data_IF_611444228035
#
_entry.id   IF_611444228035
#
_cell.length_a   1.000
_cell.length_b   1.000
_cell.length_c   1.000
_cell.angle_alpha   90.00
_cell.angle_beta   90.00
_cell.angle_gamma   90.00
#
_symmetry.space_group_name_H-M   'P 1'
#
loop_
_entity.id
_entity.type
_entity.pdbx_description
1 polymer ?
#
# COMPACT_ATOMS: atom_id res chain seq x y z
N UNK A 1 18.26 5.33 -15.97
CA UNK A 1 17.03 4.78 -15.83
C UNK A 1 17.17 5.01 -14.09
N UNK A 2 17.46 4.44 -13.57
CA UNK A 2 17.32 4.66 -11.70
C UNK A 2 16.83 6.15 -11.29
N UNK A 3 18.22 6.46 -11.76
CA UNK A 3 18.09 8.38 -11.81
C UNK A 3 16.85 9.30 -11.75
N UNK A 4 16.36 8.92 -12.78
CA UNK A 4 15.17 9.30 -13.46
C UNK A 4 14.03 9.02 -12.96
N UNK A 5 13.93 7.54 -12.49
CA UNK A 5 13.01 7.15 -11.32
C UNK A 5 12.82 7.35 -9.81
N UNK A 6 14.03 8.09 -9.54
CA UNK A 6 13.85 8.88 -8.34
C UNK A 6 13.83 10.42 -8.62
N UNK A 7 14.11 11.05 -9.42
CA UNK A 7 13.49 12.23 -9.60
C UNK A 7 11.97 11.91 -10.05
N UNK A 8 10.85 11.24 -10.31
CA UNK A 8 9.87 11.14 -10.70
C UNK A 8 9.50 10.53 -9.36
N UNK A 9 10.59 10.06 -8.06
CA UNK A 9 9.35 9.95 -7.21
C UNK A 9 9.80 11.11 -6.33
N UNK A 10 10.67 11.92 -6.32
CA UNK A 10 10.86 13.50 -5.96
C UNK A 10 9.34 14.52 -6.15
N UNK A 11 9.51 14.37 -7.66
CA UNK A 11 8.20 15.05 -8.11
C UNK A 11 7.06 14.79 -7.32
N UNK A 12 6.58 13.63 -7.65
CA UNK A 12 5.10 12.76 -6.67
C UNK A 12 5.37 13.12 -5.46
N UNK A 13 6.24 13.42 -4.59
CA UNK A 13 6.59 14.07 -3.08
C UNK A 13 6.25 15.17 -3.09
N UNK A 14 6.76 15.95 -3.92
CA UNK A 14 6.34 17.39 -4.12
C UNK A 14 4.99 17.87 -4.50
N UNK A 15 4.59 17.23 -5.69
CA UNK A 15 2.80 17.06 -5.89
C UNK A 15 2.24 16.85 -4.50
N UNK A 16 2.44 15.73 -4.02
CA UNK A 16 2.14 15.40 -2.68
C UNK A 16 2.20 16.30 -1.99
N UNK A 17 3.25 16.41 -1.07
CA UNK A 17 3.56 17.79 -0.55
C UNK A 17 2.60 19.01 -0.41
N UNK A 18 2.35 19.56 -1.96
CA UNK A 18 1.51 20.52 -1.95
C UNK A 18 -0.03 20.04 -2.05
N UNK A 19 -0.36 19.04 -2.01
CA UNK A 19 -1.71 18.39 -2.15
C UNK A 19 -2.05 18.07 -0.31
N UNK A 20 -1.13 17.90 0.90
CA UNK A 20 -1.23 18.02 1.71
C UNK A 20 -1.15 19.48 2.49
N UNK A 21 -0.31 20.34 1.68
CA UNK A 21 -0.31 21.88 2.40
C UNK A 21 -1.70 22.23 2.16
N UNK A 22 -2.34 22.09 1.16
CA UNK A 22 -3.94 22.05 0.76
C UNK A 22 -4.87 21.78 1.55
N UNK A 23 -4.82 20.16 1.81
CA UNK A 23 -5.91 19.67 2.79
C UNK A 23 -4.87 20.03 4.51
N UNK A 24 -4.05 20.70 4.78
CA UNK A 24 -3.97 20.76 5.97
C UNK A 24 -4.14 22.32 6.08
N UNK A 25 -4.24 23.16 5.49
CA UNK A 25 -4.74 24.72 5.61
C UNK A 25 -6.50 24.75 6.27
N UNK A 26 -6.98 23.55 5.93
CA UNK A 26 -8.37 23.48 6.53
C UNK A 26 -8.72 22.97 7.41
N UNK A 27 -7.23 22.37 8.28
CA UNK A 27 -7.29 21.38 9.87
C UNK A 27 -6.82 21.96 10.95
N UNK A 28 -6.92 21.80 12.46
CA UNK A 28 -6.13 22.48 13.49
C UNK A 28 -4.91 21.91 13.37
N UNK A 29 -4.24 22.93 13.83
CA UNK A 29 -2.75 23.10 14.00
C UNK A 29 -2.37 21.37 14.57
N UNK A 30 -3.06 21.27 15.84
CA UNK A 30 -2.81 19.83 15.92
C UNK A 30 -3.23 18.18 14.63
N UNK A 31 -3.68 18.29 14.50
CA UNK A 31 -4.81 17.71 12.78
C UNK A 31 -3.41 17.69 12.04
N UNK A 32 -3.06 19.25 11.75
CA UNK A 32 -2.00 19.30 10.37
C UNK A 32 -0.95 18.92 11.30
N UNK A 33 -0.13 19.10 12.06
CA UNK A 33 1.10 18.26 12.59
C UNK A 33 1.10 16.90 12.27
N UNK A 34 -0.05 16.24 13.15
CA UNK A 34 -0.05 14.43 12.60
C UNK A 34 0.09 14.31 11.22
N UNK A 35 -0.58 15.45 10.25
CA UNK A 35 -0.97 14.78 8.54
C UNK A 35 0.84 14.89 8.22
N UNK A 36 1.21 16.15 8.79
CA UNK A 36 2.77 16.50 8.18
C UNK A 36 4.09 15.18 8.83
N UNK A 37 3.90 14.75 10.43
CA UNK A 37 4.50 13.58 10.56
C UNK A 37 4.04 12.14 9.84
N UNK A 38 2.86 11.88 9.35
CA UNK A 38 2.35 10.82 8.68
C UNK A 38 3.29 11.41 6.77
N UNK A 39 3.29 12.66 6.28
CA UNK A 39 4.09 12.59 5.41
C UNK A 39 5.27 12.15 5.15
N UNK A 40 6.18 12.61 6.15
CA UNK A 40 7.81 12.42 6.57
C UNK A 40 8.04 10.84 7.06
N UNK A 41 7.41 10.28 7.62
CA UNK A 41 7.41 8.29 7.63
C UNK A 41 7.22 8.25 6.56
N UNK A 42 5.87 8.26 5.82
CA UNK A 42 5.73 7.85 4.65
C UNK A 42 6.64 8.10 3.49
N UNK A 43 7.66 9.36 3.53
CA UNK A 43 8.56 9.84 2.87
C UNK A 43 9.84 8.77 2.99
N UNK A 44 10.17 8.61 4.35
CA UNK A 44 11.33 7.75 4.73
C UNK A 44 10.90 6.19 4.46
N UNK A 45 9.96 5.73 4.32
CA UNK A 45 9.59 4.41 4.29
C UNK A 45 9.18 3.93 2.44
N UNK A 46 9.29 4.79 1.90
CA UNK A 46 9.59 4.88 0.39
C UNK A 46 11.08 4.77 0.03
N UNK A 47 11.71 5.97 0.83
CA UNK A 47 13.07 5.75 0.38
C UNK A 47 13.54 4.72 0.99
N UNK A 48 13.66 4.09 2.15
CA UNK A 48 13.91 2.90 2.77
C UNK A 48 13.24 1.44 1.73
N UNK A 49 12.68 1.09 0.99
CA UNK A 49 12.00 0.31 0.45
C UNK A 49 13.06 0.58 -1.20
N UNK A 50 12.61 1.53 -1.71
CA UNK A 50 13.18 2.10 -2.99
C UNK A 50 15.01 1.63 -3.03
N UNK A 51 15.36 1.90 -1.80
CA UNK A 51 16.65 1.93 -2.01
C UNK A 51 17.16 0.46 -1.97
N UNK A 52 15.96 -0.25 -0.91
CA UNK A 52 16.53 -1.57 -1.28
C UNK A 52 16.37 -2.29 -1.94
N UNK A 53 15.69 -2.08 -2.81
CA UNK A 53 15.21 -2.51 -4.33
C UNK A 53 16.16 -2.24 -4.99
N UNK A 54 17.00 -1.33 -5.05
CA UNK A 54 17.59 -0.60 -5.86
C UNK A 54 18.95 -1.20 -5.77
N UNK A 55 19.49 -1.18 -4.64
CA UNK A 55 20.54 -1.79 -3.94
C UNK A 55 21.21 -2.88 -4.10
N UNK A 56 20.20 -3.91 -3.79
CA UNK A 56 20.19 -5.10 -3.40
C UNK A 56 19.02 -6.23 -3.20
N UNK A 57 18.41 -6.79 -4.38
CA UNK A 57 17.01 -7.37 -3.93
C UNK A 57 16.85 -8.32 -2.85
N UNK A 58 18.09 -8.80 -2.59
CA UNK A 58 18.28 -9.90 -1.52
C UNK A 58 18.23 -8.79 0.08
N UNK A 59 18.24 -7.61 0.17
CA UNK A 59 18.04 -6.73 0.79
C UNK A 59 16.30 -7.06 0.98
N UNK A 60 15.16 -6.43 -0.07
CA UNK A 60 13.96 -6.40 0.00
C UNK A 60 13.44 -7.77 0.24
N UNK A 61 13.85 -8.57 -0.27
CA UNK A 61 13.80 -10.10 0.11
C UNK A 61 13.12 -10.14 2.01
N UNK A 62 14.84 -9.78 2.61
CA UNK A 62 15.03 -9.95 4.05
C UNK A 62 13.47 -8.88 4.74
N UNK A 63 13.29 -7.48 3.47
CA UNK A 63 12.60 -6.89 4.07
C UNK A 63 10.53 -7.56 4.21
N UNK A 64 10.63 -8.01 3.13
CA UNK A 64 9.42 -8.70 2.73
C UNK A 64 8.87 -9.52 3.61
N UNK A 65 10.41 -10.67 4.25
CA UNK A 65 9.79 -11.65 5.74
C UNK A 65 9.31 -11.02 7.01
N UNK A 66 10.42 -10.09 7.01
CA UNK A 66 9.91 -8.93 8.25
C UNK A 66 8.33 -8.58 8.06
N UNK A 67 8.22 -8.18 6.92
CA UNK A 67 6.66 -7.34 6.67
C UNK A 67 5.68 -8.61 7.05
N UNK A 68 6.14 -9.87 6.43
CA UNK A 68 5.01 -11.25 6.91
C UNK A 68 4.91 -11.57 8.65
N UNK A 69 6.19 -11.24 8.74
CA UNK A 69 6.10 -11.69 10.31
C UNK A 69 5.61 -10.73 11.52
N UNK A 70 5.53 -9.23 11.01
CA UNK A 70 5.12 -8.12 11.26
C UNK A 70 3.61 -8.48 11.33
N UNK A 71 3.42 -8.80 10.42
CA UNK A 71 1.70 -8.83 9.99
C UNK A 71 0.76 -9.70 10.67
N UNK A 72 1.67 -11.05 10.63
CA UNK A 72 0.99 -11.99 11.35
C UNK A 72 1.04 -11.75 12.80
N UNK A 73 2.01 -11.47 13.40
CA UNK A 73 2.11 -11.45 14.91
C UNK A 73 1.14 -9.51 15.40
N UNK A 74 0.83 -9.12 14.25
CA UNK A 74 -0.51 -7.89 14.57
C UNK A 74 -2.07 -8.65 14.80
N UNK A 75 -2.00 -9.68 13.51
CA UNK A 75 -3.48 -10.59 13.71
C UNK A 75 -3.48 -11.32 14.85
N UNK A 76 -2.49 -12.16 15.37
CA UNK A 76 -2.07 -13.10 16.74
C UNK A 76 -2.66 -12.38 17.77
N UNK A 77 -1.62 -11.62 17.89
CA UNK A 77 -1.71 -9.78 19.11
C UNK A 77 -3.59 -9.60 19.33
N UNK A 78 -3.74 -9.15 18.32
CA UNK A 78 -5.25 -8.36 17.89
C UNK A 78 -6.27 -9.59 18.83
N UNK A 79 -6.08 -10.23 18.01
CA UNK A 79 -7.27 -12.09 17.95
C UNK A 79 -6.98 -12.11 19.73
N UNK A 80 -6.08 -12.45 20.25
CA UNK A 80 -5.54 -12.68 21.77
C UNK A 80 -5.63 -11.73 22.45
N UNK A 81 -5.83 -10.46 22.12
CA UNK A 81 -5.77 -9.28 23.56
C UNK A 81 -7.67 -9.25 22.67
N UNK A 82 -8.28 -9.81 22.12
CA UNK A 82 -10.24 -9.77 22.44
C UNK A 82 -10.33 -11.22 22.74
N UNK A 83 -9.60 -11.79 23.67
CA UNK A 83 -10.04 -13.13 24.70
C UNK A 83 -10.23 -14.21 23.62
N UNK A 84 -9.90 -14.02 22.38
CA UNK A 84 -10.07 -14.78 21.74
C UNK A 84 -11.65 -15.14 20.84
N UNK A 85 -12.31 -14.57 21.63
CA UNK A 85 -13.45 -14.08 20.70
C UNK A 85 -13.13 -14.29 18.82
N UNK A 86 -14.21 -15.19 18.21
CA UNK A 86 -14.21 -15.24 16.82
C UNK A 86 -13.05 -15.87 16.25
N UNK A 87 -12.86 -17.38 16.81
CA UNK A 87 -11.63 -17.95 16.63
C UNK A 87 -11.68 -18.46 15.11
N UNK A 88 -12.89 -18.86 14.68
CA UNK A 88 -13.51 -19.04 13.18
C UNK A 88 -12.73 -17.88 11.90
N UNK A 89 -13.59 -16.97 12.45
CA UNK A 89 -12.61 -15.70 11.90
C UNK A 89 -11.49 -15.29 11.62
N UNK A 90 -10.80 -15.62 12.25
CA UNK A 90 -9.19 -15.43 12.88
C UNK A 90 -8.88 -16.69 12.08
N UNK A 91 -9.43 -17.86 12.26
CA UNK A 91 -8.30 -18.95 11.48
C UNK A 91 -8.76 -18.71 9.74
N UNK A 92 -9.61 -18.06 8.97
CA UNK A 92 -9.71 -17.92 8.37
C UNK A 92 -9.12 -16.83 7.64
N UNK A 93 -8.55 -15.23 8.56
CA UNK A 93 -8.11 -14.47 7.89
C UNK A 93 -6.29 -14.89 8.21
N UNK A 94 -6.46 -15.73 8.86
CA UNK A 94 -4.80 -16.51 8.65
C UNK A 94 -4.27 -17.12 7.42
N UNK A 95 -5.35 -17.89 7.57
CA UNK A 95 -5.14 -18.74 5.64
C UNK A 95 -5.11 -17.93 5.19
N UNK A 96 -6.38 -16.85 4.23
CA UNK A 96 -5.71 -15.69 3.90
C UNK A 96 -4.95 -15.31 3.35
N UNK A 97 -4.40 -14.55 4.61
CA UNK A 97 -3.11 -13.70 5.14
C UNK A 97 -1.80 -14.62 4.46
N UNK A 98 -1.98 -16.02 4.71
CA UNK A 98 -0.69 -17.18 4.66
C UNK A 98 -0.60 -17.13 3.08
N UNK A 99 -1.79 -16.95 2.23
CA UNK A 99 -1.98 -17.34 0.89
C UNK A 99 -1.16 -16.03 0.25
N UNK A 100 -1.34 -15.13 0.65
CA UNK A 100 -0.74 -13.45 0.36
C UNK A 100 -0.18 -13.46 0.46
N UNK A 101 0.66 -13.67 1.85
CA UNK A 101 2.55 -13.40 1.77
C UNK A 101 2.99 -15.02 1.32
N UNK A 102 2.54 -15.75 1.07
CA UNK A 102 3.34 -17.18 0.29
C UNK A 102 3.53 -15.97 -0.95
N UNK A 103 2.96 -15.50 -1.76
CA UNK A 103 3.03 -15.23 -3.08
C UNK A 103 3.86 -13.40 -3.17
N UNK A 104 3.53 -13.03 -2.21
CA UNK A 104 4.30 -11.75 -1.50
C UNK A 104 5.72 -12.25 -1.26
N UNK A 105 6.37 -13.26 -0.53
CA UNK A 105 7.35 -13.63 -0.74
C UNK A 105 7.87 -14.35 -2.00
N UNK A 106 6.92 -14.48 -2.76
CA UNK A 106 7.41 -15.05 -4.25
C UNK A 106 7.78 -13.51 -5.11
N UNK A 107 7.00 -12.87 -5.31
CA UNK A 107 6.87 -11.61 -5.93
C UNK A 107 8.46 -10.73 -4.99
N UNK A 108 8.84 -10.86 -3.82
CA UNK A 108 9.79 -10.17 -3.45
C UNK A 108 11.40 -10.91 -3.52
N UNK A 109 11.18 -11.93 -4.28
CA UNK A 109 12.03 -12.84 -4.43
C UNK A 109 11.95 -12.93 -6.46
N UNK A 110 11.26 -12.20 -6.93
CA UNK A 110 11.14 -11.60 -8.50
C UNK A 110 12.28 -10.79 -9.28
N UNK A 111 12.26 -10.42 -10.54
CA UNK A 111 13.44 -9.69 -11.20
C UNK A 111 12.73 -7.84 -10.26
N UNK A 112 14.22 -7.35 -10.47
CA UNK A 112 14.23 -6.19 -9.50
C UNK A 112 13.54 -5.41 -10.16
N UNK A 113 13.26 -4.95 -11.72
CA UNK A 113 12.67 -4.23 -12.41
C UNK A 113 11.09 -4.26 -12.02
N UNK A 114 10.21 -5.55 -11.96
CA UNK A 114 9.08 -5.94 -11.87
C UNK A 114 8.71 -5.32 -10.44
N UNK A 115 9.76 -5.54 -9.43
CA UNK A 115 9.69 -5.48 -7.97
C UNK A 115 9.30 -3.53 -7.89
N UNK A 116 10.10 -2.70 -8.70
CA UNK A 116 10.77 -1.57 -8.38
C UNK A 116 8.70 -1.06 -9.25
N UNK A 117 8.66 -1.57 -10.30
CA UNK A 117 7.83 -0.93 -11.10
C UNK A 117 6.18 -1.15 -10.27
N UNK A 118 6.14 -2.15 -9.52
CA UNK A 118 4.86 -2.93 -8.55
C UNK A 118 5.12 -1.50 -7.44
N UNK A 119 6.12 -1.55 -6.83
CA UNK A 119 6.21 -0.67 -5.69
C UNK A 119 5.60 0.91 -6.00
N UNK A 120 6.45 1.50 -7.22
CA UNK A 120 6.26 2.41 -7.47
C UNK A 120 4.83 2.99 -7.73
N UNK A 121 3.95 2.09 -8.80
CA UNK A 121 2.71 2.01 -9.15
C UNK A 121 1.75 2.25 -7.88
N UNK A 122 1.55 0.98 -6.78
CA UNK A 122 1.07 1.13 -5.64
C UNK A 122 1.22 1.86 -4.69
N UNK A 123 2.34 2.86 -4.57
CA UNK A 123 2.49 3.93 -3.67
C UNK A 123 1.90 5.13 -4.46
N UNK A 124 1.97 5.35 -5.38
CA UNK A 124 1.53 6.72 -6.43
C UNK A 124 -0.07 5.84 -6.38
N UNK A 125 -0.54 4.65 -6.49
CA UNK A 125 -1.79 4.68 -6.58
C UNK A 125 -2.74 4.92 -4.57
N UNK A 126 -1.73 4.87 -3.85
CA UNK A 126 -2.32 4.90 -1.96
C UNK A 126 -2.48 6.37 -1.74
N UNK A 127 -1.09 6.86 -2.86
CA UNK A 127 -0.58 8.45 -2.29
C UNK A 127 -2.03 9.46 -2.67
N UNK A 128 -2.17 8.93 -4.19
CA UNK A 128 -3.01 10.20 -4.81
C UNK A 128 -4.59 9.30 -5.03
N UNK A 129 -4.76 8.60 -4.30
CA UNK A 129 -6.20 7.93 -4.01
C UNK A 129 -6.55 8.45 -2.58
N UNK A 130 -5.49 8.70 -1.88
CA UNK A 130 -6.06 9.30 -0.45
C UNK A 130 -5.32 11.22 -0.77
N UNK A 131 -5.22 11.62 -1.51
CA UNK A 131 -4.94 13.20 -2.16
C UNK A 131 -6.34 13.38 -2.44
N UNK A 132 -6.68 12.65 -3.41
CA UNK A 132 -7.88 13.16 -4.20
C UNK A 132 -9.32 13.00 -3.63
N UNK A 133 -9.41 11.76 -2.78
CA UNK A 133 -10.40 11.74 -1.56
C UNK A 133 -10.31 12.33 -0.70
N UNK A 134 -9.28 13.31 -0.33
CA UNK A 134 -9.36 14.26 1.15
C UNK A 134 -9.83 15.67 -0.13
N UNK A 135 -9.55 16.02 -1.01
CA UNK A 135 -9.64 17.21 -1.43
C UNK A 135 -11.08 17.05 -2.64
N UNK A 136 -11.57 16.45 -3.13
CA UNK A 136 -12.81 16.19 -4.03
C UNK A 136 -13.70 15.13 -3.51
N UNK A 137 -13.14 14.12 -2.34
CA UNK A 137 -13.96 13.48 -2.31
C UNK A 137 -15.57 13.43 -1.35
N UNK A 138 -16.18 13.15 -2.41
CA UNK A 138 -17.91 13.07 -2.23
C UNK A 138 -18.72 11.90 -2.03
N UNK A 139 -18.61 10.83 -2.38
CA UNK A 139 -19.39 9.60 -2.63
C UNK A 139 -18.32 9.08 -1.74
N UNK A 140 -19.27 8.19 -0.41
CA UNK A 140 -18.12 7.39 0.26
C UNK A 140 -18.41 5.52 -0.19
N UNK A 141 -17.17 5.02 -0.78
CA UNK A 141 -17.06 3.98 -1.40
C UNK A 141 -17.94 2.61 -0.51
N UNK A 142 -17.27 2.96 0.84
CA UNK A 142 -17.69 1.46 1.79
C UNK A 142 -17.12 2.17 3.38
N UNK A 143 -18.62 2.79 3.74
CA UNK A 143 -18.20 3.64 4.48
C UNK A 143 -18.45 2.73 6.36
N UNK A 144 -19.21 1.61 6.31
CA UNK A 144 -18.83 1.22 7.34
C UNK A 144 -17.63 0.03 7.70
N UNK A 145 -16.39 0.01 6.44
CA UNK A 145 -15.44 -0.56 6.72
C UNK A 145 -14.55 0.72 6.94
N UNK A 146 -14.14 1.23 5.86
CA UNK A 146 -13.42 2.63 5.72
C UNK A 146 -14.18 3.68 5.14
N UNK A 147 -14.43 4.24 6.36
CA UNK A 147 -15.36 5.70 5.93
C UNK A 147 -14.60 6.71 5.35
N UNK A 148 -13.07 6.52 4.97
CA UNK A 148 -12.46 7.24 4.51
C UNK A 148 -12.74 7.13 3.18
N UNK A 149 -12.58 6.47 2.11
CA UNK A 149 -12.36 5.92 0.98
C UNK A 149 -13.36 6.62 0.57
N UNK A 150 -13.16 7.34 -0.79
CA UNK A 150 -14.19 7.36 -1.84
C UNK A 150 -14.08 7.07 -2.95
N UNK A 151 -15.43 7.31 -4.35
CA UNK A 151 -15.03 7.08 -5.24
C UNK A 151 -14.33 7.90 -6.07
N UNK A 152 -14.12 9.40 -5.75
CA UNK A 152 -13.17 9.59 -6.67
C UNK A 152 -12.24 9.71 -6.06
N UNK A 153 -11.54 9.24 -4.84
CA UNK A 153 -9.97 8.92 -4.88
C UNK A 153 -9.55 7.63 -5.25
N UNK A 154 -10.24 6.80 -5.19
CA UNK A 154 -10.11 5.28 -6.24
C UNK A 154 -10.11 5.76 -7.31
N UNK A 155 -11.07 6.56 -8.28
CA UNK A 155 -10.40 6.86 -9.49
C UNK A 155 -9.61 8.19 -10.27
N UNK A 156 -9.26 8.87 -8.90
CA UNK A 156 -7.81 10.08 -8.70
C UNK A 156 -6.47 8.93 -9.13
N UNK A 157 -6.32 8.43 -7.87
CA UNK A 157 -5.27 7.13 -7.93
C UNK A 157 -5.00 5.93 -8.91
N UNK A 158 -6.03 5.72 -9.05
CA UNK A 158 -6.27 4.90 -10.80
C UNK A 158 -5.58 5.83 -12.26
N UNK A 159 -6.34 6.18 -12.14
CA UNK A 159 -5.62 7.51 -13.52
C UNK A 159 -4.56 7.79 -12.91
N UNK A 160 -3.80 7.84 -12.20
CA UNK A 160 -2.78 8.99 -12.13
C UNK A 160 -1.44 7.45 -11.91
N UNK A 161 -2.65 6.21 -11.24
CA UNK A 161 -0.89 4.95 -10.83
C UNK A 161 -1.39 4.72 -13.15
N UNK A 162 -2.04 4.47 -13.72
CA UNK A 162 -2.18 4.55 -15.06
C UNK A 162 -1.38 5.27 -15.62
N UNK A 163 -1.46 6.69 -15.72
CA UNK A 163 -0.48 7.29 -16.36
C UNK A 163 0.99 7.08 -16.07
N UNK A 164 1.05 6.90 -14.59
CA UNK A 164 2.52 6.59 -13.80
C UNK A 164 2.86 5.51 -14.32
N UNK A 165 2.52 4.41 -14.45
CA UNK A 165 3.08 3.11 -15.28
C UNK A 165 3.34 2.97 -17.06
N UNK A 166 2.29 4.24 -17.73
CA UNK A 166 3.34 4.35 -18.45
C UNK A 166 4.10 5.20 -18.88
N UNK A 167 4.85 6.22 -18.07
CA UNK A 167 5.69 6.52 -17.81
C UNK A 167 7.07 5.32 -17.81
N UNK A 168 6.41 4.83 -16.65
CA UNK A 168 7.13 3.63 -15.99
C UNK A 168 7.78 2.15 -16.84
N UNK A 169 6.58 2.23 -18.11
CA UNK A 169 6.50 0.91 -18.92
C UNK A 169 7.84 0.05 -19.22
N UNK A 170 9.34 1.20 -19.27
CA UNK A 170 10.47 0.73 -19.22
C UNK A 170 11.29 -0.54 -18.75
N UNK A 171 10.27 -0.11 -16.95
CA UNK A 171 11.11 -1.57 -16.60
C UNK A 171 10.11 -2.38 -16.73
N UNK A 172 8.85 -2.77 -17.58
CA UNK A 172 8.47 -4.16 -17.52
C UNK A 172 7.99 -4.40 -19.08
N UNK A 173 8.38 -5.59 -19.49
CA UNK A 173 8.45 -5.96 -20.89
C UNK A 173 6.99 -5.90 -21.57
N UNK A 174 5.96 -5.43 -20.98
CA UNK A 174 4.59 -5.65 -21.02
C UNK A 174 4.19 -4.65 -22.64
N UNK A 175 3.57 -5.54 -23.42
CA UNK A 175 2.56 -4.38 -24.12
C UNK A 175 1.76 -3.91 -23.69
N UNK A 176 1.10 -2.33 -24.53
CA UNK A 176 -0.06 -1.75 -23.86
C UNK A 176 -0.91 -2.18 -23.04
N UNK A 177 -1.76 -3.23 -24.12
CA UNK A 177 -2.35 -3.85 -22.98
C UNK A 177 -2.49 -4.75 -21.97
N UNK A 178 -1.40 -5.56 -21.81
CA UNK A 178 -0.57 -6.19 -20.94
C UNK A 178 -0.37 -5.47 -19.25
N UNK A 179 -0.07 -4.34 -20.01
CA UNK A 179 0.69 -2.74 -18.98
C UNK A 179 -0.60 -2.41 -18.17
N UNK A 180 -2.03 -2.52 -19.06
CA UNK A 180 -3.04 -1.54 -18.29
C UNK A 180 -3.42 -2.67 -17.64
N UNK A 181 -3.58 -4.27 -17.61
CA UNK A 181 -4.54 -5.35 -17.02
C UNK A 181 -3.33 -5.74 -15.85
N UNK A 182 -2.17 -5.25 -16.03
CA UNK A 182 -0.91 -5.38 -14.94
C UNK A 182 -1.31 -4.70 -13.67
N UNK A 183 -1.52 -2.91 -14.21
CA UNK A 183 -1.15 -2.25 -13.22
C UNK A 183 -2.51 -1.91 -12.68
N UNK A 184 -4.15 -2.23 -13.66
CA UNK A 184 -5.28 -2.83 -12.31
C UNK A 184 -5.29 -3.97 -11.98
N UNK A 185 -4.39 -4.76 -11.90
CA UNK A 185 -4.58 -5.96 -10.85
C UNK A 185 -3.59 -5.43 -9.99
N UNK A 186 -2.83 -4.68 -10.08
CA UNK A 186 -1.59 -3.99 -8.82
C UNK A 186 -2.74 -2.98 -8.20
N UNK A 187 -3.10 -2.25 -8.68
CA UNK A 187 -4.19 -1.14 -7.79
C UNK A 187 -5.33 -1.72 -6.99
N UNK A 188 -6.19 -2.72 -8.00
CA UNK A 188 -7.12 -3.63 -7.72
C UNK A 188 -6.57 -4.89 -6.21
N UNK A 189 -5.63 -5.17 -6.84
CA UNK A 189 -5.34 -6.23 -4.93
C UNK A 189 -4.80 -5.29 -4.11
N UNK A 190 -4.24 -4.21 -4.13
CA UNK A 190 -3.35 -3.32 -3.85
C UNK A 190 -5.27 -2.78 -3.06
N UNK A 191 -5.84 -2.44 -3.16
CA UNK A 191 -6.86 -1.80 -2.60
C UNK A 191 -7.94 -2.54 -1.93
N UNK A 192 -7.85 -4.01 -2.23
CA UNK A 192 -8.57 -5.14 -1.49
C UNK A 192 -8.06 -5.47 -0.38
N UNK A 193 -6.42 -5.88 -0.87
CA UNK A 193 -5.11 -5.29 0.78
C UNK A 193 -6.00 -4.67 1.89
N UNK A 194 -5.85 -3.77 1.97
CA UNK A 194 -5.99 -2.29 2.55
C UNK A 194 -7.56 -2.70 3.00
N UNK A 195 -8.60 -3.49 2.16
CA UNK A 195 -9.88 -3.46 2.71
C UNK A 195 -10.12 -4.77 3.54
N UNK A 196 -9.65 -5.87 3.13
CA UNK A 196 -9.65 -6.78 4.10
C UNK A 196 -8.78 -6.60 5.37
N UNK A 197 -7.94 -5.75 5.67
CA UNK A 197 -6.91 -5.41 6.97
C UNK A 197 -7.79 -4.55 7.17
N UNK A 198 -8.58 -3.72 6.92
CA UNK A 198 -9.78 -2.56 7.30
C UNK A 198 -10.80 -3.84 8.09
N UNK A 199 -11.24 -4.43 7.11
CA UNK A 199 -12.16 -5.15 7.79
C UNK A 199 -11.88 -6.24 8.89
N UNK A 200 -10.88 -6.86 9.11
CA UNK A 200 -10.30 -7.12 9.80
C UNK A 200 -10.40 -6.62 11.75
N UNK A 201 -9.45 -4.94 11.64
CA UNK A 201 -9.53 -4.56 12.28
C UNK A 201 -11.26 -3.69 13.02
N UNK A 202 -11.93 -3.61 11.84
CA UNK A 202 -13.78 -3.69 12.51
C UNK A 202 -14.04 -4.76 13.05
N UNK A 203 -13.69 -5.80 12.80
CA UNK A 203 -14.50 -6.91 13.89
C UNK A 203 -13.50 -6.74 14.77
N UNK A 204 -12.54 -6.68 14.87
CA UNK A 204 -12.38 -6.39 16.25
C UNK A 204 -12.54 -4.87 17.18
N UNK A 205 -12.99 -3.89 16.37
CA UNK A 205 -13.32 -2.87 17.07
C UNK A 205 -12.29 -2.01 17.04
N UNK A 206 -11.40 -2.07 16.60
CA UNK A 206 -10.32 -1.24 16.45
C UNK A 206 -10.35 -0.30 14.98
N UNK A 207 -9.26 0.67 14.89
CA UNK A 207 -9.11 1.59 13.74
C UNK A 207 -7.59 1.03 13.66
N UNK A 208 -6.33 0.69 14.28
CA UNK A 208 -5.08 0.37 13.79
C UNK A 208 -4.81 -0.73 14.57
N UNK A 209 -3.78 -1.42 14.15
CA UNK A 209 -3.32 -2.85 14.67
C UNK A 209 -2.13 -2.50 15.81
N UNK A 210 -2.00 -1.57 16.15
CA UNK A 210 -1.37 -0.89 17.21
C UNK A 210 -0.50 0.43 16.74
N UNK A 211 0.40 0.74 17.53
CA UNK A 211 0.95 2.33 17.19
C UNK A 211 2.43 2.47 17.70
N UNK A 212 3.06 1.47 16.71
CA UNK A 212 4.82 1.14 16.73
C UNK A 212 5.01 2.41 15.34
N UNK A 213 4.02 2.46 14.45
CA UNK A 213 5.02 3.45 13.32
C UNK A 213 4.30 4.77 13.38
N UNK A 214 4.95 6.03 14.23
CA UNK A 214 4.52 7.14 14.44
C UNK A 214 3.52 7.99 13.71
N UNK A 215 2.42 8.00 13.64
CA UNK A 215 1.58 8.58 12.92
C UNK A 215 0.64 7.93 12.08
N UNK A 216 1.37 6.27 11.90
CA UNK A 216 0.66 5.44 11.38
C UNK A 216 0.09 4.00 11.22
N UNK A 217 -0.13 3.87 12.74
CA UNK A 217 -0.54 2.92 13.29
C UNK A 217 0.36 1.66 13.28
N UNK A 218 0.49 0.46 12.94
CA UNK A 218 1.09 -0.88 12.91
C UNK A 218 1.90 -0.70 11.28
N UNK A 219 2.56 -2.08 11.12
CA UNK A 219 3.23 -2.30 10.71
C UNK A 219 1.97 -3.11 9.31
N UNK A 220 1.33 -3.91 9.54
CA UNK A 220 0.31 -4.28 8.38
C UNK A 220 -1.02 -3.11 8.12
N UNK A 221 -0.91 -2.31 8.92
CA UNK A 221 -1.67 -0.85 8.47
C UNK A 221 -0.84 0.24 7.22
N UNK A 222 0.58 -0.28 6.85
CA UNK A 222 1.04 0.31 5.68
C UNK A 222 1.50 -1.12 4.81
N UNK A 223 1.60 -2.01 5.15
CA UNK A 223 1.80 -2.84 4.21
C UNK A 223 1.01 -3.91 3.55
N UNK A 224 -0.14 -3.55 3.70
CA UNK A 224 -1.19 -4.39 3.42
C UNK A 224 -1.74 -4.85 2.27
N UNK A 225 -1.53 -3.53 1.54
CA UNK A 225 -1.69 -2.90 -0.15
C UNK A 225 -0.25 -3.70 -0.68
N UNK A 226 0.72 -3.34 0.14
CA UNK A 226 1.73 -3.90 -0.89
C UNK A 226 1.66 -5.59 -0.65
N UNK A 227 1.49 -5.93 -0.13
CA UNK A 227 1.34 -7.55 0.32
C UNK A 227 0.38 -8.45 -0.57
N UNK A 228 -0.52 -7.35 -1.04
CA UNK A 228 -1.53 -8.17 -1.55
C UNK A 228 -1.40 -7.14 -3.35
N UNK A 229 -0.94 -6.38 -3.14
CA UNK A 229 -0.70 -5.91 -4.60
C UNK A 229 0.64 -6.73 -5.44
N UNK A 230 1.74 -6.99 -4.52
CA UNK A 230 2.64 -7.76 -4.89
C UNK A 230 2.28 -9.89 -4.41
N UNK A 231 1.53 -9.92 -4.38
CA UNK A 231 0.77 -11.13 -4.49
C UNK A 231 0.03 -10.87 -6.26
N UNK A 232 -0.63 -10.13 -6.32
CA UNK A 232 -1.04 -10.26 -7.76
C UNK A 232 0.08 -10.75 -8.73
N UNK A 233 1.05 -9.91 -8.63
CA UNK A 233 1.79 -9.82 -9.34
C UNK A 233 2.87 -10.76 -9.76
N UNK A 234 3.24 -11.79 -8.30
CA UNK A 234 3.23 -12.98 -8.32
C UNK A 234 2.41 -14.20 -9.05
N UNK A 235 1.33 -13.94 -8.93
CA UNK A 235 0.17 -14.46 -9.83
C UNK A 235 0.37 -14.17 -11.66
N UNK A 236 0.48 -13.48 -11.57
CA UNK A 236 0.31 -12.76 -12.88
C UNK A 236 1.73 -13.39 -13.79
N UNK A 237 2.81 -13.24 -13.18
CA UNK A 237 4.09 -13.80 -13.79
C UNK A 237 4.40 -15.55 -13.86
N UNK A 238 3.48 -16.09 -13.11
CA UNK A 238 3.36 -17.72 -12.81
C UNK A 238 2.34 -18.08 -14.19
N UNK A 239 1.54 -16.96 -14.57
CA UNK A 239 0.68 -17.42 -15.69
C UNK A 239 1.06 -16.86 -17.29
N UNK A 240 1.66 -15.72 -17.13
CA UNK A 240 2.32 -15.05 -18.01
C UNK A 240 3.36 -15.29 -18.46
#
# INVERSE_FOLDING_TARGET
MIRTIYIIILIYFTLGGVGFYLINRKKTPEAARESYVKFGTYFLIINLLFFSIVIDTVIFRFITVLIIIAGLTELSTLFARAARSHAFFFIRSILIYSVFSILFFIFGSGARDEILFTFLVLSIFDSFSQITGQLWGHHKLIPGISPGKTWEGLLGGLFISLFSAWLLRDLVRETVPELIIFTLGITGFAFLGDLLSSYYKRRYKVKDFNNLIPGHGGFLDRFDSLIAGGAWVAVYSLIV
#
